data_IF_421407558446
#
_entry.id   IF_421407558446
#
_cell.length_a   1.000
_cell.length_b   1.000
_cell.length_c   1.000
_cell.angle_alpha   90.00
_cell.angle_beta   90.00
_cell.angle_gamma   90.00
#
_symmetry.space_group_name_H-M   'P 1'
#
loop_
_entity.id
_entity.type
_entity.pdbx_description
1 polymer ?
#
# COMPACT_ATOMS: atom_id res chain seq x y z
N UNK A 1 29.68 -19.05 4.01
CA UNK A 1 28.46 -19.36 3.21
C UNK A 1 28.11 -20.38 3.29
N UNK A 2 28.90 -21.88 3.18
CA UNK A 2 28.36 -23.05 3.46
C UNK A 2 27.20 -23.14 4.23
N UNK A 3 27.71 -22.30 6.14
CA UNK A 3 26.17 -22.02 7.04
C UNK A 3 25.44 -21.64 6.56
N UNK A 4 25.46 -20.52 6.01
CA UNK A 4 24.15 -19.35 5.46
C UNK A 4 23.28 -20.11 4.46
N UNK A 5 23.88 -21.32 3.51
CA UNK A 5 22.73 -21.34 2.69
C UNK A 5 21.19 -22.30 3.22
N UNK A 6 21.26 -22.85 4.44
CA UNK A 6 20.15 -23.21 5.19
C UNK A 6 19.14 -21.50 5.11
N UNK A 7 20.28 -20.55 5.32
CA UNK A 7 18.80 -19.12 5.59
C UNK A 7 18.83 -18.47 4.10
N UNK A 8 18.85 -18.81 2.89
CA UNK A 8 18.89 -18.08 1.92
C UNK A 8 17.64 -17.49 1.57
N UNK A 9 16.26 -18.24 2.05
CA UNK A 9 14.71 -18.11 2.18
C UNK A 9 14.67 -16.79 3.10
N UNK A 10 15.55 -16.85 4.06
CA UNK A 10 15.31 -15.93 4.89
C UNK A 10 16.01 -14.05 4.40
N UNK A 11 16.95 -14.28 3.25
CA UNK A 11 17.60 -12.86 2.56
C UNK A 11 16.50 -12.89 1.71
N UNK A 12 15.46 -13.39 0.57
CA UNK A 12 14.87 -13.34 0.00
C UNK A 12 13.43 -12.67 0.23
N UNK A 13 12.73 -12.17 -0.76
CA UNK A 13 11.17 -11.87 -0.13
C UNK A 13 9.96 -12.51 -0.15
N UNK A 14 10.63 -14.05 -0.30
CA UNK A 14 9.57 -14.86 -0.36
C UNK A 14 9.42 -15.27 0.94
N UNK A 15 8.12 -14.95 0.96
CA UNK A 15 6.83 -15.11 2.87
C UNK A 15 6.93 -16.26 3.07
N UNK A 16 7.28 -17.58 2.35
CA UNK A 16 7.32 -19.03 2.45
C UNK A 16 7.88 -19.39 3.80
N UNK A 17 9.62 -19.01 3.73
CA UNK A 17 10.14 -19.17 4.96
C UNK A 17 9.62 -18.51 6.82
N UNK A 18 9.66 -17.28 5.87
CA UNK A 18 9.23 -16.47 7.90
C UNK A 18 7.80 -17.23 8.13
N UNK A 19 6.60 -17.69 6.96
CA UNK A 19 5.92 -17.98 7.81
C UNK A 19 5.88 -19.47 8.36
N UNK A 20 6.74 -20.33 7.69
CA UNK A 20 6.45 -21.92 8.59
C UNK A 20 7.42 -22.08 9.71
N UNK A 21 8.41 -21.15 10.07
CA UNK A 21 9.12 -20.66 10.97
C UNK A 21 9.70 -19.24 11.65
N UNK A 22 9.36 -18.36 12.32
CA UNK A 22 9.94 -17.16 12.32
C UNK A 22 11.00 -16.84 13.39
N UNK A 23 11.11 -18.57 13.85
CA UNK A 23 12.32 -18.26 15.07
C UNK A 23 13.65 -18.84 14.20
N UNK A 24 13.44 -19.37 12.97
CA UNK A 24 15.13 -19.67 12.17
C UNK A 24 15.53 -18.81 11.48
N UNK A 25 14.78 -17.86 11.11
CA UNK A 25 15.46 -16.31 10.49
C UNK A 25 16.01 -15.85 11.50
N UNK A 26 15.93 -15.44 12.93
CA UNK A 26 16.87 -15.11 13.62
C UNK A 26 18.47 -15.57 13.82
N UNK A 27 18.33 -16.64 13.72
CA UNK A 27 19.99 -17.47 13.97
C UNK A 27 20.56 -16.71 12.98
N UNK A 28 20.14 -16.60 11.56
CA UNK A 28 20.65 -16.12 10.05
C UNK A 28 21.07 -14.59 10.07
N UNK A 29 20.53 -14.46 10.85
CA UNK A 29 20.55 -12.19 11.05
C UNK A 29 21.67 -11.86 10.21
N UNK A 30 22.99 -12.80 11.26
CA UNK A 30 24.45 -12.40 11.22
C UNK A 30 24.85 -12.71 9.47
N UNK A 31 24.16 -13.33 8.61
CA UNK A 31 24.49 -14.03 7.18
C UNK A 31 23.80 -12.80 6.42
N UNK A 32 22.72 -11.47 6.67
CA UNK A 32 22.67 -10.47 6.27
C UNK A 32 23.54 -9.46 5.20
N UNK A 33 24.69 -9.56 5.78
CA UNK A 33 25.42 -8.98 5.62
C UNK A 33 26.61 -9.25 4.10
N UNK A 34 26.15 -10.51 4.27
CA UNK A 34 26.93 -11.84 3.09
C UNK A 34 26.03 -11.52 1.80
N UNK A 35 24.86 -10.95 1.36
CA UNK A 35 23.72 -10.84 0.71
C UNK A 35 23.91 -9.81 -0.01
N UNK A 36 24.62 -8.49 0.28
CA UNK A 36 24.60 -7.14 0.20
C UNK A 36 24.66 -7.44 -1.65
N UNK A 37 23.74 -6.82 -1.94
CA UNK A 37 23.34 -6.04 -3.24
C UNK A 37 21.98 -4.86 -3.05
N UNK A 38 22.07 -3.80 -2.67
CA UNK A 38 21.35 -2.44 -2.76
C UNK A 38 19.86 -2.78 -2.20
N UNK A 39 19.72 -2.85 -1.28
CA UNK A 39 18.16 -1.92 -0.43
C UNK A 39 18.41 -0.54 -1.04
N UNK A 40 18.29 -0.18 -2.22
CA UNK A 40 17.57 0.94 -2.33
C UNK A 40 16.61 1.04 -2.33
N UNK A 41 15.17 1.26 -2.03
CA UNK A 41 13.68 1.27 -1.73
C UNK A 41 13.29 0.46 -1.92
N UNK A 42 12.60 0.15 -0.39
CA UNK A 42 11.84 -1.15 -0.56
C UNK A 42 10.49 -0.72 0.20
N UNK A 43 9.24 0.27 -0.31
CA UNK A 43 8.17 0.21 -0.15
C UNK A 43 7.63 -1.05 0.22
N UNK A 44 7.80 -1.13 1.82
CA UNK A 44 7.39 -3.17 2.48
C UNK A 44 7.80 -3.32 3.08
N UNK A 45 8.92 -2.27 4.02
CA UNK A 45 9.73 -2.93 5.51
C UNK A 45 8.33 -3.06 6.62
N UNK A 46 8.00 -4.09 6.65
CA UNK A 46 6.92 -4.45 7.55
C UNK A 46 7.42 -4.37 8.98
N UNK A 47 8.63 -3.80 9.07
CA UNK A 47 9.40 -3.50 10.61
C UNK A 47 9.36 -2.43 11.10
N UNK A 48 8.86 -1.78 11.88
CA UNK A 48 8.46 -0.47 12.37
C UNK A 48 9.60 -0.19 13.33
N UNK A 49 10.21 0.30 13.85
CA UNK A 49 11.26 0.85 14.74
C UNK A 49 10.64 1.57 16.34
N UNK A 50 11.13 1.82 17.09
CA UNK A 50 10.42 2.40 18.43
C UNK A 50 10.62 3.65 17.84
N UNK A 51 9.61 4.31 18.14
CA UNK A 51 10.04 6.11 18.31
C UNK A 51 10.69 6.54 19.43
N UNK A 52 10.92 7.43 19.42
CA UNK A 52 12.36 8.02 20.42
C UNK A 52 11.01 8.16 21.46
N UNK A 53 11.09 8.81 22.44
CA UNK A 53 10.31 8.90 23.54
C UNK A 53 9.91 10.18 23.73
N UNK A 54 10.55 11.11 23.40
CA UNK A 54 10.60 12.77 23.04
C UNK A 54 9.41 12.89 21.53
N UNK A 55 8.80 11.92 21.06
CA UNK A 55 8.00 12.06 19.60
C UNK A 55 6.62 12.99 19.62
N UNK A 56 6.02 12.53 21.09
CA UNK A 56 4.75 13.95 21.41
C UNK A 56 5.60 15.01 21.78
N UNK A 57 6.94 15.30 21.83
CA UNK A 57 7.24 16.55 21.95
C UNK A 57 7.73 17.04 20.95
N UNK A 58 8.28 16.47 20.00
CA UNK A 58 8.71 16.56 18.47
C UNK A 58 7.77 17.08 17.58
N UNK A 59 6.76 16.16 17.70
CA UNK A 59 5.29 16.51 16.78
C UNK A 59 4.09 17.56 17.61
N UNK A 60 4.50 18.07 18.63
CA UNK A 60 3.36 18.68 19.14
C UNK A 60 3.53 20.21 17.89
N UNK A 61 1.72 20.70 18.32
CA UNK A 61 1.25 21.64 17.67
C UNK A 61 2.35 23.12 18.12
N UNK A 62 3.07 23.32 18.61
CA UNK A 62 4.05 24.26 18.62
C UNK A 62 5.13 24.53 18.30
N UNK A 63 5.73 22.78 18.06
CA UNK A 63 7.11 22.62 17.57
C UNK A 63 6.89 22.37 16.12
N UNK A 64 5.51 21.99 15.15
CA UNK A 64 5.58 22.01 14.54
C UNK A 64 5.17 22.95 13.70
N UNK A 65 5.00 24.09 14.11
CA UNK A 65 4.49 25.41 13.87
C UNK A 65 5.63 26.25 12.80
N UNK A 66 7.21 25.43 13.40
CA UNK A 66 8.44 26.13 13.01
C UNK A 66 8.76 25.28 11.00
N UNK A 67 9.66 25.71 10.78
CA UNK A 67 9.79 24.77 9.41
C UNK A 67 11.11 23.75 10.07
N UNK A 68 11.78 24.22 10.93
CA UNK A 68 12.48 22.98 11.43
C UNK A 68 12.38 22.23 12.30
N UNK A 69 11.48 22.49 13.17
CA UNK A 69 10.40 21.14 14.25
C UNK A 69 9.63 20.35 12.83
N UNK A 70 8.49 21.22 11.84
CA UNK A 70 7.92 20.18 11.33
C UNK A 70 8.84 19.29 10.29
N UNK A 71 9.97 19.56 9.96
CA UNK A 71 10.89 18.69 9.31
C UNK A 71 11.30 17.86 10.53
N UNK A 72 11.94 18.25 11.74
CA UNK A 72 12.08 17.38 13.00
C UNK A 72 11.49 16.06 13.44
N UNK A 73 9.98 16.39 12.78
CA UNK A 73 9.07 15.55 13.42
C UNK A 73 8.39 14.40 12.07
N UNK A 74 8.78 15.47 11.41
CA UNK A 74 8.30 14.22 9.62
C UNK A 74 9.70 13.59 9.21
N UNK A 75 10.64 13.92 9.83
CA UNK A 75 12.39 12.76 9.95
C UNK A 75 11.48 11.76 10.51
N UNK A 76 11.14 11.86 11.71
CA UNK A 76 10.96 10.36 12.60
C UNK A 76 9.66 10.00 11.77
N UNK A 77 8.65 10.10 11.81
CA UNK A 77 7.32 9.96 11.02
C UNK A 77 7.39 8.94 10.18
N UNK A 78 8.39 9.44 9.05
CA UNK A 78 8.59 8.61 7.94
C UNK A 78 8.92 7.33 8.10
N UNK A 79 9.29 6.84 9.50
CA UNK A 79 9.23 4.99 9.47
C UNK A 79 8.38 4.49 9.71
N UNK A 80 6.88 5.31 9.93
CA UNK A 80 5.91 4.82 10.16
C UNK A 80 4.99 5.57 9.37
N UNK A 81 5.47 5.64 8.04
CA UNK A 81 4.32 5.68 7.00
C UNK A 81 3.31 4.53 6.91
N UNK A 82 4.03 3.70 7.13
CA UNK A 82 2.72 2.47 6.73
C UNK A 82 1.92 2.30 7.68
N UNK A 83 1.75 3.27 8.78
CA UNK A 83 0.83 2.94 10.03
C UNK A 83 0.02 4.17 9.70
N UNK A 84 -0.58 4.77 8.75
CA UNK A 84 -1.19 5.77 8.06
C UNK A 84 -2.12 5.81 7.78
N UNK A 85 -1.42 5.01 6.15
CA UNK A 85 -2.26 3.74 5.07
C UNK A 85 -3.32 3.41 6.16
N UNK A 86 -4.41 3.16 5.22
CA UNK A 86 -5.96 2.61 5.30
C UNK A 86 -5.85 1.16 5.36
N UNK A 87 -5.01 0.53 4.42
CA UNK A 87 -4.90 -0.77 4.76
C UNK A 87 -3.49 -1.29 4.26
N UNK A 88 -2.35 -2.02 5.06
CA UNK A 88 -1.20 -1.84 5.17
C UNK A 88 -1.23 -3.21 6.04
N UNK A 89 -0.25 -4.65 5.65
CA UNK A 89 -0.10 -5.57 6.36
C UNK A 89 0.75 -5.12 7.68
N UNK A 90 1.73 -3.56 7.59
CA UNK A 90 2.16 -3.14 8.70
C UNK A 90 1.51 -2.39 9.51
N UNK A 91 0.19 -2.41 9.22
CA UNK A 91 -0.57 -1.84 10.71
C UNK A 91 -1.20 -2.69 11.35
N UNK A 92 -1.78 -3.86 10.28
CA UNK A 92 -2.35 -5.04 11.20
C UNK A 92 -1.31 -6.06 11.58
N UNK A 93 0.04 -5.92 11.28
CA UNK A 93 0.56 -6.94 12.13
C UNK A 93 1.67 -5.64 13.20
N UNK A 94 1.53 -4.81 13.20
CA UNK A 94 2.41 -3.71 14.03
C UNK A 94 1.55 -2.59 14.78
N UNK A 95 0.42 -3.59 15.11
CA UNK A 95 -0.57 -2.31 16.02
C UNK A 95 -0.29 -1.36 17.60
N UNK A 96 0.66 -2.05 18.26
CA UNK A 96 1.47 -1.55 19.32
C UNK A 96 2.21 -0.18 18.98
N UNK A 97 3.01 -1.30 17.94
CA UNK A 97 4.23 0.37 17.27
C UNK A 97 3.94 1.25 16.69
N UNK A 98 2.04 1.10 15.75
CA UNK A 98 1.34 2.03 14.89
C UNK A 98 1.19 3.11 16.27
N UNK A 99 0.41 2.30 16.83
CA UNK A 99 -0.50 3.45 18.33
C UNK A 99 0.70 4.20 18.90
N UNK A 100 2.20 3.96 19.13
CA UNK A 100 3.21 4.81 19.74
C UNK A 100 3.92 5.93 18.84
N UNK A 101 3.09 5.85 17.36
CA UNK A 101 3.27 6.64 16.43
C UNK A 101 2.05 7.54 16.02
N UNK A 102 1.32 7.47 17.11
CA UNK A 102 0.03 8.70 16.98
C UNK A 102 0.43 10.15 17.32
N UNK A 103 1.28 10.61 17.96
CA UNK A 103 1.71 12.05 17.77
C UNK A 103 2.37 12.63 16.38
N UNK A 104 2.25 11.36 15.71
CA UNK A 104 2.81 11.99 13.87
C UNK A 104 1.94 12.41 13.28
N UNK A 105 0.35 12.40 13.71
CA UNK A 105 -0.93 12.42 12.84
C UNK A 105 -1.18 13.77 12.94
N UNK A 106 0.00 14.86 13.60
CA UNK A 106 -0.04 16.32 13.70
C UNK A 106 0.40 16.99 12.84
N UNK A 107 1.15 15.46 11.72
CA UNK A 107 1.66 16.38 10.38
C UNK A 107 0.97 16.00 9.03
N UNK A 108 -0.22 15.26 9.60
CA UNK A 108 -1.02 14.63 8.31
C UNK A 108 -2.72 15.37 8.22
N UNK A 109 -2.56 16.26 9.67
CA UNK A 109 -3.86 16.67 9.98
C UNK A 109 -4.93 15.44 10.87
N UNK A 110 -5.76 15.66 11.46
CA UNK A 110 -6.94 15.31 11.93
C UNK A 110 -7.70 14.57 10.86
N UNK A 111 -7.55 13.71 9.70
CA UNK A 111 -8.09 13.66 8.41
C UNK A 111 -8.00 12.63 8.02
N UNK A 112 -7.89 11.40 9.20
CA UNK A 112 -8.47 9.85 8.96
C UNK A 112 -10.07 10.03 9.15
N UNK A 113 -10.75 10.90 10.38
CA UNK A 113 -12.15 10.71 10.00
C UNK A 113 -12.48 11.61 8.84
N UNK A 114 -11.83 12.69 8.14
CA UNK A 114 -12.45 13.03 7.11
C UNK A 114 -11.93 11.78 5.39
N UNK A 115 -11.43 10.92 5.65
CA UNK A 115 -10.96 9.93 4.85
C UNK A 115 -12.03 8.84 4.74
N UNK A 116 -13.06 8.86 5.81
CA UNK A 116 -14.49 7.81 5.72
C UNK A 116 -15.51 8.38 5.26
N UNK A 117 -14.91 9.26 3.88
CA UNK A 117 -15.84 9.14 2.27
C UNK A 117 -16.58 7.85 1.97
N UNK A 118 -16.99 7.24 2.18
CA UNK A 118 -17.63 5.70 1.59
C UNK A 118 -17.00 5.82 0.47
N UNK A 119 -16.44 5.15 0.35
CA UNK A 119 -15.83 4.96 -0.98
C UNK A 119 -17.10 4.09 -1.87
N UNK A 120 -17.84 4.68 -2.13
CA UNK A 120 -18.86 3.91 -3.19
C UNK A 120 -18.72 4.32 -4.55
N UNK A 121 -18.97 2.82 -4.90
CA UNK A 121 -18.26 2.82 -6.42
C UNK A 121 -19.84 2.95 -7.33
N UNK A 122 -20.22 3.88 -8.14
CA UNK A 122 -21.49 3.63 -9.11
C UNK A 122 -21.30 2.70 -10.18
N UNK A 123 -22.49 1.96 -9.56
CA UNK A 123 -23.07 0.94 -10.74
C UNK A 123 -22.25 1.62 -12.24
N UNK A 124 -21.95 0.75 -12.78
CA UNK A 124 -21.68 0.99 -14.60
C UNK A 124 -23.07 1.28 -15.34
N UNK A 125 -22.58 2.11 -16.52
CA UNK A 125 -23.33 2.74 -17.45
C UNK A 125 -23.62 1.33 -18.05
N UNK A 126 -24.77 1.05 -18.28
CA UNK A 126 -25.65 0.44 -19.54
C UNK A 126 -24.54 -0.33 -20.53
N UNK A 127 -24.37 0.45 -20.87
CA UNK A 127 -23.90 0.64 -22.46
C UNK A 127 -22.10 0.64 -22.53
N UNK A 128 -21.61 0.04 -20.96
CA UNK A 128 -20.39 -0.08 -20.89
C UNK A 128 -19.26 -1.09 -21.59
N UNK A 129 -20.41 -2.15 -22.04
CA UNK A 129 -19.95 -3.61 -22.77
C UNK A 129 -19.73 -3.01 -24.41
N UNK A 130 -20.55 -1.85 -24.59
CA UNK A 130 -20.40 -1.23 -25.72
C UNK A 130 -19.37 -0.66 -26.21
N UNK A 131 -19.16 0.55 -24.87
CA UNK A 131 -18.17 1.40 -25.09
C UNK A 131 -16.92 0.92 -25.09
N UNK A 132 -16.45 -0.16 -24.31
CA UNK A 132 -15.45 -1.23 -24.23
C UNK A 132 -15.47 -2.55 -24.61
N UNK A 133 -16.16 -2.30 -26.09
CA UNK A 133 -16.01 -3.30 -26.64
C UNK A 133 -14.75 -3.32 -28.05
N UNK A 134 -14.21 -4.21 -28.02
CA UNK A 134 -13.23 -4.26 -28.69
C UNK A 134 -12.96 -3.72 -30.35
N UNK A 135 -14.44 -3.49 -30.64
CA UNK A 135 -14.76 -2.62 -32.14
C UNK A 135 -14.20 -1.19 -31.81
N UNK A 136 -14.80 -0.22 -30.13
CA UNK A 136 -14.82 0.80 -29.70
C UNK A 136 -13.16 0.87 -29.30
N UNK A 137 -12.31 0.19 -28.71
CA UNK A 137 -11.36 -0.06 -28.56
C UNK A 137 -10.21 0.25 -29.15
N UNK A 138 -10.54 -0.41 -30.75
CA UNK A 138 -9.62 -0.64 -31.96
C UNK A 138 -9.56 0.85 -32.14
N UNK A 139 -10.68 2.34 -31.82
CA UNK A 139 -10.13 3.55 -32.11
C UNK A 139 -9.63 4.33 -30.57
N UNK A 140 -8.92 5.40 -31.11
CA UNK A 140 -8.35 6.80 -29.82
C UNK A 140 -9.61 7.29 -29.25
N UNK A 141 -10.50 7.52 -29.87
CA UNK A 141 -11.79 7.96 -29.19
C UNK A 141 -12.47 7.22 -28.54
N UNK A 142 -12.44 5.78 -28.95
CA UNK A 142 -13.28 4.88 -28.15
C UNK A 142 -12.69 4.50 -27.23
N UNK A 143 -11.10 3.95 -27.57
CA UNK A 143 -10.43 3.63 -26.15
C UNK A 143 -10.59 5.10 -24.99
N UNK A 144 -10.17 5.87 -25.14
CA UNK A 144 -10.68 7.04 -24.06
C UNK A 144 -12.11 7.02 -23.70
N UNK A 145 -13.05 6.71 -24.38
CA UNK A 145 -14.27 6.75 -24.05
C UNK A 145 -14.72 5.54 -23.02
N UNK A 146 -13.98 4.36 -23.41
CA UNK A 146 -13.76 3.11 -22.29
C UNK A 146 -13.25 3.74 -20.92
N UNK A 147 -11.67 4.45 -21.12
CA UNK A 147 -11.01 4.90 -19.67
C UNK A 147 -11.79 5.79 -19.20
N UNK A 148 -12.79 6.50 -19.31
CA UNK A 148 -13.95 7.26 -18.93
C UNK A 148 -14.61 7.15 -17.87
N UNK A 149 -14.93 6.07 -18.59
CA UNK A 149 -16.25 5.04 -18.44
C UNK A 149 -16.38 3.90 -16.89
N UNK A 150 -14.26 3.70 -17.14
CA UNK A 150 -13.43 2.81 -16.03
C UNK A 150 -13.32 3.79 -14.83
N UNK A 151 -12.91 4.70 -15.34
CA UNK A 151 -12.11 5.35 -14.27
C UNK A 151 -12.67 5.56 -12.68
N UNK A 152 -14.29 5.64 -12.61
CA UNK A 152 -14.76 5.22 -11.25
C UNK A 152 -14.61 4.27 -10.72
N UNK A 153 -14.27 3.31 -11.10
CA UNK A 153 -14.16 1.96 -11.07
C UNK A 153 -11.99 1.14 -10.54
N UNK A 154 -11.40 2.48 -11.26
CA UNK A 154 -10.04 1.87 -11.03
C UNK A 154 -9.52 1.61 -9.74
N UNK A 155 -10.63 2.08 -8.07
CA UNK A 155 -10.34 2.10 -7.12
C UNK A 155 -10.34 0.49 -6.96
N UNK A 156 -11.37 -0.48 -8.10
CA UNK A 156 -12.01 -1.83 -8.18
C UNK A 156 -10.66 -2.81 -8.21
N UNK A 157 -9.43 -2.05 -9.19
CA UNK A 157 -8.40 -2.57 -9.95
C UNK A 157 -7.39 -2.74 -9.00
N UNK A 158 -6.70 -1.33 -8.29
CA UNK A 158 -5.50 -1.48 -7.70
C UNK A 158 -5.46 -1.55 -6.29
N UNK A 159 -6.64 -1.00 -5.19
CA UNK A 159 -6.57 -1.28 -3.75
C UNK A 159 -7.96 -2.40 -3.50
N UNK A 160 -7.36 -3.60 -3.91
CA UNK A 160 -8.20 -4.55 -3.58
C UNK A 160 -8.69 -5.10 -1.93
N UNK A 161 -8.12 -4.03 -1.18
CA UNK A 161 -8.28 -4.52 0.15
C UNK A 161 -9.41 -3.67 0.67
N UNK A 162 -9.80 -2.67 0.26
CA UNK A 162 -10.57 -1.60 1.02
C UNK A 162 -11.88 -1.50 -0.12
N UNK A 163 -11.56 -1.13 -1.99
CA UNK A 163 -12.92 -0.80 -2.71
C UNK A 163 -13.29 -2.38 -2.61
N UNK A 164 -12.76 -3.28 -3.55
CA UNK A 164 -13.38 -4.76 -3.67
C UNK A 164 -14.30 -5.19 -2.49
N UNK A 165 -13.71 -4.77 -1.21
CA UNK A 165 -14.52 -5.60 -0.14
C UNK A 165 -15.63 -4.65 0.31
N UNK A 166 -15.84 -3.52 -0.05
CA UNK A 166 -16.74 -2.54 0.45
C UNK A 166 -17.79 -3.10 -0.52
N UNK A 167 -17.27 -2.54 -2.39
CA UNK A 167 -17.98 -2.64 -3.35
C UNK A 167 -18.45 -4.22 -4.30
N UNK A 168 -18.08 -5.04 -3.36
CA UNK A 168 -17.88 -6.41 -4.10
C UNK A 168 -19.20 -6.68 -5.46
N UNK A 169 -19.99 -6.43 -5.33
CA UNK A 169 -21.25 -6.41 -6.43
C UNK A 169 -20.98 -5.68 -8.01
N UNK A 170 -20.86 -4.22 -7.64
CA UNK A 170 -20.24 -3.30 -8.46
C UNK A 170 -18.72 -3.40 -9.04
N UNK A 171 -17.70 -3.93 -8.21
CA UNK A 171 -16.32 -4.17 -9.04
C UNK A 171 -16.55 -5.23 -10.17
N UNK A 172 -17.34 -6.15 -9.38
CA UNK A 172 -17.89 -7.08 -10.83
C UNK A 172 -18.54 -7.39 -11.83
N UNK A 173 -18.99 -6.04 -11.64
CA UNK A 173 -20.09 -5.61 -12.41
C UNK A 173 -18.76 -4.60 -13.95
N UNK A 174 -17.93 -4.27 -13.21
CA UNK A 174 -16.87 -3.35 -13.98
C UNK A 174 -15.49 -4.44 -14.10
N UNK A 175 -15.73 -5.50 -13.84
CA UNK A 175 -14.46 -6.67 -14.08
C UNK A 175 -14.32 -6.70 -15.46
N UNK A 176 -15.62 -7.33 -16.43
CA UNK A 176 -14.71 -7.82 -17.63
C UNK A 176 -14.90 -6.44 -18.53
N UNK A 177 -15.82 -5.65 -18.81
CA UNK A 177 -15.69 -4.28 -19.77
C UNK A 177 -14.67 -3.95 -19.39
N UNK A 178 -14.05 -3.43 -18.29
CA UNK A 178 -13.08 -2.63 -18.20
C UNK A 178 -11.42 -3.35 -17.99
N UNK A 179 -11.76 -4.73 -18.04
CA UNK A 179 -10.73 -5.58 -17.96
C UNK A 179 -9.98 -5.38 -19.54
N UNK A 180 -10.73 -5.06 -20.73
CA UNK A 180 -10.20 -5.21 -22.09
C UNK A 180 -8.81 -3.77 -21.76
N UNK A 181 -9.10 -2.76 -20.93
CA UNK A 181 -7.62 -2.04 -21.45
C UNK A 181 -6.53 -1.97 -20.80
N UNK A 182 -6.83 -3.07 -19.75
CA UNK A 182 -5.28 -3.36 -18.94
C UNK A 182 -4.70 -5.14 -19.65
N UNK A 183 -5.10 -5.77 -20.52
CA UNK A 183 -4.91 -7.04 -21.01
C UNK A 183 -3.26 -6.87 -21.43
N UNK A 184 -2.65 -5.50 -21.93
CA UNK A 184 -2.05 -5.59 -22.46
C UNK A 184 -0.26 -5.74 -21.72
N UNK A 185 -0.80 -5.20 -20.57
CA UNK A 185 0.74 -4.88 -19.24
C UNK A 185 0.88 -6.50 -18.87
N UNK A 186 0.12 -7.36 -18.47
CA UNK A 186 0.75 -8.87 -17.92
C UNK A 186 -0.15 -8.56 -16.57
N UNK A 187 -0.65 -7.48 -16.06
CA UNK A 187 -1.46 -7.10 -14.66
C UNK A 187 -2.73 -7.55 -14.83
N UNK A 188 -3.16 -8.65 -14.80
CA UNK A 188 -4.79 -9.04 -14.63
C UNK A 188 -5.34 -8.52 -13.91
N UNK A 189 -6.77 -8.56 -13.46
CA UNK A 189 -7.46 -8.62 -12.81
C UNK A 189 -7.77 -10.06 -11.51
N UNK A 190 -6.76 -10.24 -10.94
CA UNK A 190 -6.46 -10.96 -10.00
C UNK A 190 -7.00 -10.65 -8.67
#
# INVERSE_FOLDING_TARGET
REACNGGVCCSEPIEACRALDPNVCDEYLPCANMYGEDIEQFEGSLFIPAPPDNLAKLCSADTIASVEGFKACNDVCKLSLCCSEPIEACRVLNPEMCARYDPCAALYGDTLEEFEESIEVPRPPPDLNETCGEDSISTADGFQECENACGMSECCRRDASVCRVLNPEVCEEYREPCGVLYRRDGDGWE
#
